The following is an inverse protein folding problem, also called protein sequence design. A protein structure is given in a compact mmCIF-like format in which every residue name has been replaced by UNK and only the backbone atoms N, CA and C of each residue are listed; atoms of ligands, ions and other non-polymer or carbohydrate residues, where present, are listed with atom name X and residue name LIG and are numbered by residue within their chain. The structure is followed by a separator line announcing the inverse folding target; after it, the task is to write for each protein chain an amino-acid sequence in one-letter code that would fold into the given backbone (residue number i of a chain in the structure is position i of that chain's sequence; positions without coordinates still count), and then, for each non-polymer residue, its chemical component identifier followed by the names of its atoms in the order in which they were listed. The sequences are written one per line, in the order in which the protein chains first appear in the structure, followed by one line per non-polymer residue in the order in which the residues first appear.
data_IF_044949046464
#
_entry.id   IF_044949046464
#
_cell.length_a   1.000
_cell.length_b   1.000
_cell.length_c   1.000
_cell.angle_alpha   90.00
_cell.angle_beta   90.00
_cell.angle_gamma   90.00
#
_symmetry.space_group_name_H-M   'P 1'
#
loop_
_entity.id
_entity.type
_entity.pdbx_description
1 polymer ?
#
# COMPACT_ATOMS: atom_id res chain seq x y z
N UNK A 1 -21.29 -14.58 -64.36
CA UNK A 1 -21.33 -14.44 -63.11
C UNK A 1 -20.52 -13.13 -62.73
N UNK A 2 -21.23 -11.99 -62.73
CA UNK A 2 -22.01 -11.26 -61.81
C UNK A 2 -21.28 -10.72 -60.56
N UNK A 3 -20.65 -9.49 -61.09
CA UNK A 3 -21.42 -7.76 -60.95
C UNK A 3 -21.17 -7.19 -59.58
N UNK A 4 -20.46 -5.95 -59.67
CA UNK A 4 -20.28 -5.17 -58.99
C UNK A 4 -21.57 -4.42 -59.10
N UNK A 5 -22.42 -3.81 -57.68
CA UNK A 5 -23.54 -3.21 -57.80
C UNK A 5 -23.66 -2.76 -56.14
N UNK A 6 -23.19 -1.37 -56.04
CA UNK A 6 -24.01 -0.30 -56.56
C UNK A 6 -24.65 0.76 -55.04
N UNK A 7 -24.15 1.62 -55.00
CA UNK A 7 -25.17 2.97 -54.67
C UNK A 7 -25.46 3.49 -53.09
N UNK A 8 -25.35 4.80 -52.86
CA UNK A 8 -26.28 5.39 -52.00
C UNK A 8 -26.05 5.38 -50.64
N UNK A 9 -25.93 6.36 -50.08
CA UNK A 9 -26.74 7.76 -49.64
C UNK A 9 -26.04 8.77 -49.04
N UNK A 10 -26.20 9.86 -49.51
CA UNK A 10 -25.69 11.24 -49.16
C UNK A 10 -26.59 11.81 -48.12
N UNK A 11 -25.89 12.53 -47.22
CA UNK A 11 -26.85 13.47 -45.58
C UNK A 11 -25.34 14.44 -45.74
N UNK A 12 -25.63 15.64 -46.33
CA UNK A 12 -26.42 16.82 -46.15
C UNK A 12 -26.63 17.85 -44.72
N UNK A 13 -25.82 18.66 -44.69
CA UNK A 13 -26.69 19.79 -43.76
C UNK A 13 -26.09 19.57 -41.77
N UNK A 14 -25.42 20.63 -41.79
CA UNK A 14 -25.60 22.17 -41.08
C UNK A 14 -24.36 22.58 -40.67
N UNK A 15 -24.17 23.80 -41.91
CA UNK A 15 -23.13 24.87 -41.16
C UNK A 15 -23.87 25.92 -40.92
N UNK A 16 -23.30 26.33 -39.85
CA UNK A 16 -23.21 27.32 -38.47
C UNK A 16 -22.34 28.68 -39.39
N UNK A 17 -23.34 29.76 -39.71
CA UNK A 17 -23.00 30.90 -40.49
C UNK A 17 -24.42 32.33 -40.27
N UNK A 18 -24.16 33.11 -39.49
CA UNK A 18 -25.32 34.06 -39.41
C UNK A 18 -25.01 34.35 -37.59
N UNK A 19 -25.05 35.92 -37.64
CA UNK A 19 -25.04 37.23 -38.52
C UNK A 19 -24.29 38.37 -37.08
N UNK A 20 -23.61 39.01 -37.23
CA UNK A 20 -23.26 40.22 -36.95
C UNK A 20 -23.70 41.40 -37.75
N UNK A 21 -24.87 41.82 -37.48
CA UNK A 21 -25.68 43.63 -37.50
C UNK A 21 -25.76 44.35 -36.43
N UNK A 22 -24.86 45.16 -36.81
CA UNK A 22 -25.06 46.47 -36.19
C UNK A 22 -26.49 47.39 -36.24
N UNK A 23 -26.83 47.87 -35.17
CA UNK A 23 -28.16 48.82 -35.09
C UNK A 23 -27.47 50.14 -35.52
N UNK A 24 -28.03 51.13 -36.52
CA UNK A 24 -27.73 52.23 -37.00
C UNK A 24 -28.99 52.68 -36.70
N UNK A 25 -29.25 53.83 -35.88
CA UNK A 25 -29.90 54.91 -35.42
C UNK A 25 -29.91 55.78 -36.46
N UNK A 26 -31.71 56.07 -36.94
CA UNK A 26 -31.97 57.03 -38.03
C UNK A 26 -33.35 57.86 -37.45
N UNK A 27 -33.26 58.97 -36.99
CA UNK A 27 -34.47 60.09 -37.35
C UNK A 27 -35.21 59.57 -38.03
N UNK A 28 -37.23 60.32 -37.68
CA UNK A 28 -37.91 60.76 -38.45
C UNK A 28 -39.06 61.31 -37.55
N UNK A 29 -39.55 62.39 -38.05
CA UNK A 29 -40.16 63.69 -37.09
C UNK A 29 -41.63 63.21 -37.30
N UNK A 30 -42.08 63.90 -36.58
CA UNK A 30 -43.76 64.80 -35.40
C UNK A 30 -44.56 64.21 -36.79
N UNK A 31 -46.34 64.05 -35.98
CA UNK A 31 -47.40 64.42 -36.13
C UNK A 31 -47.92 64.56 -34.90
N UNK A 32 -48.32 65.97 -34.74
CA UNK A 32 -48.99 66.46 -33.79
C UNK A 32 -50.63 66.74 -34.02
N UNK A 33 -50.86 65.91 -33.01
CA UNK A 33 -52.64 66.20 -32.92
C UNK A 33 -53.27 66.57 -31.78
N UNK A 34 -53.97 67.93 -31.40
CA UNK A 34 -54.63 68.29 -30.52
C UNK A 34 -54.97 67.85 -28.92
N UNK A 35 -54.98 68.94 -27.99
CA UNK A 35 -55.29 67.96 -26.67
C UNK A 35 -56.48 69.17 -26.66
N UNK A 36 -57.60 68.33 -25.77
CA UNK A 36 -58.60 68.89 -25.30
C UNK A 36 -59.83 67.84 -24.67
N UNK A 37 -60.53 67.83 -23.63
CA UNK A 37 -60.49 68.26 -22.51
C UNK A 37 -60.96 67.54 -21.27
N UNK A 38 -60.69 68.26 -20.32
CA UNK A 38 -60.74 68.54 -18.83
C UNK A 38 -62.36 68.22 -18.54
N UNK A 39 -62.47 67.25 -17.00
CA UNK A 39 -62.70 67.51 -15.68
C UNK A 39 -64.16 68.20 -15.75
N UNK A 40 -65.05 67.21 -14.99
CA UNK A 40 -66.23 68.43 -14.71
C UNK A 40 -66.90 67.32 -13.57
N UNK A 41 -66.90 68.26 -12.04
CA UNK A 41 -67.37 67.46 -11.16
C UNK A 41 -69.11 67.25 -11.19
N UNK A 42 -69.46 66.05 -11.14
CA UNK A 42 -70.58 65.46 -10.91
C UNK A 42 -71.60 66.03 -9.43
N UNK A 43 -72.59 67.27 -10.25
CA UNK A 43 -73.42 67.80 -8.93
C UNK A 43 -74.50 67.10 -9.02
N UNK A 44 -74.28 66.53 -6.92
CA UNK A 44 -75.76 65.50 -7.03
C UNK A 44 -76.97 66.20 -6.91
N UNK A 45 -77.77 65.87 -7.82
CA UNK A 45 -79.31 66.64 -8.70
C UNK A 45 -80.31 65.01 -7.62
N UNK A 46 -80.44 65.62 -6.59
CA UNK A 46 -81.42 64.97 -5.70
C UNK A 46 -82.88 64.75 -7.17
N UNK A 47 -83.67 64.32 -7.70
CA UNK A 47 -84.81 64.45 -7.72
C UNK A 47 -85.46 62.65 -7.45
N UNK A 48 -86.84 62.88 -6.94
CA UNK A 48 -87.80 62.26 -6.98
C UNK A 48 -88.48 61.21 -7.95
N UNK A 49 -87.30 61.31 -9.33
CA UNK A 49 -88.01 60.43 -10.26
C UNK A 49 -88.05 59.11 -10.07
N UNK A 50 -87.89 58.06 -10.56
CA UNK A 50 -87.69 56.62 -10.71
C UNK A 50 -86.73 56.26 -11.05
N UNK A 51 -84.91 56.21 -10.62
CA UNK A 51 -83.78 55.51 -11.16
C UNK A 51 -83.70 55.24 -12.69
N UNK A 52 -83.29 55.98 -13.63
CA UNK A 52 -83.30 55.71 -14.91
C UNK A 52 -82.56 54.10 -15.07
N UNK A 53 -83.19 53.31 -16.25
CA UNK A 53 -82.99 51.84 -16.27
C UNK A 53 -81.68 51.95 -16.31
N UNK A 54 -80.59 52.37 -16.90
CA UNK A 54 -79.28 52.27 -17.38
C UNK A 54 -78.77 52.32 -15.75
N UNK A 55 -78.48 52.78 -15.27
CA UNK A 55 -78.43 52.95 -13.60
C UNK A 55 -78.65 51.77 -12.91
N UNK A 56 -79.91 51.64 -13.19
CA UNK A 56 -80.37 50.27 -12.57
C UNK A 56 -79.34 48.57 -12.55
N UNK A 57 -79.32 48.96 -14.28
CA UNK A 57 -78.19 47.78 -14.39
C UNK A 57 -76.88 47.37 -13.74
N UNK A 58 -76.75 48.21 -13.59
CA UNK A 58 -74.90 48.75 -13.20
C UNK A 58 -74.84 48.83 -11.23
N UNK A 59 -75.57 49.39 -10.91
CA UNK A 59 -75.85 48.89 -9.51
C UNK A 59 -76.31 47.67 -9.26
N UNK A 60 -76.87 46.77 -9.52
CA UNK A 60 -77.41 45.62 -9.28
C UNK A 60 -76.90 44.53 -10.45
N UNK A 61 -75.89 44.83 -10.94
CA UNK A 61 -74.71 43.93 -11.41
C UNK A 61 -74.16 43.01 -10.05
N UNK A 62 -74.29 41.86 -10.10
CA UNK A 62 -73.96 40.58 -9.39
C UNK A 62 -72.64 40.62 -9.06
N UNK A 63 -72.49 40.22 -7.70
CA UNK A 63 -70.85 40.63 -7.06
C UNK A 63 -70.23 39.90 -7.64
N UNK A 64 -69.08 40.74 -7.99
CA UNK A 64 -67.86 40.34 -8.59
C UNK A 64 -67.23 39.67 -7.93
N UNK A 65 -66.96 38.23 -8.28
CA UNK A 65 -66.17 37.54 -7.91
C UNK A 65 -65.15 37.83 -7.42
N UNK A 66 -64.57 37.48 -6.30
CA UNK A 66 -62.85 38.08 -6.18
C UNK A 66 -61.94 37.39 -7.40
N UNK A 67 -61.13 37.68 -7.86
CA UNK A 67 -60.16 37.46 -8.62
C UNK A 67 -59.96 35.80 -8.37
N UNK A 68 -59.71 34.85 -8.82
CA UNK A 68 -59.57 33.44 -7.93
C UNK A 68 -58.17 33.81 -7.96
N UNK A 69 -57.10 34.14 -6.91
CA UNK A 69 -55.59 34.01 -6.92
C UNK A 69 -55.49 32.44 -6.76
N UNK A 70 -54.97 31.25 -7.64
CA UNK A 70 -54.42 30.65 -8.00
C UNK A 70 -53.21 30.58 -6.88
N UNK A 71 -53.07 29.25 -7.07
CA UNK A 71 -51.53 29.21 -5.75
C UNK A 71 -50.69 29.37 -5.90
N UNK A 72 -50.16 29.79 -7.82
CA UNK A 72 -49.59 29.87 -8.11
C UNK A 72 -49.00 31.52 -8.35
N UNK A 73 -50.15 32.01 -8.17
CA UNK A 73 -50.15 34.06 -8.70
C UNK A 73 -49.97 34.06 -6.75
N UNK A 74 -49.97 33.37 -5.72
CA UNK A 74 -49.45 34.16 -4.46
C UNK A 74 -47.91 33.29 -4.33
N UNK A 75 -47.66 32.30 -4.62
CA UNK A 75 -46.20 31.73 -4.98
C UNK A 75 -45.71 32.43 -6.16
N UNK A 76 -45.68 33.78 -6.86
CA UNK A 76 -45.47 34.53 -7.54
C UNK A 76 -43.83 34.48 -7.95
N UNK A 77 -43.56 34.11 -8.63
CA UNK A 77 -42.15 34.17 -9.45
C UNK A 77 -40.92 34.49 -8.73
N UNK A 78 -40.81 35.15 -7.34
CA UNK A 78 -39.52 35.59 -7.13
C UNK A 78 -39.22 34.55 -6.80
N UNK A 79 -39.10 33.39 -6.71
CA UNK A 79 -38.85 31.85 -6.76
C UNK A 79 -37.49 31.65 -8.22
N UNK A 80 -37.87 32.35 -8.95
CA UNK A 80 -37.71 31.51 -10.36
C UNK A 80 -36.51 33.00 -11.37
N UNK A 81 -36.74 33.64 -10.13
CA UNK A 81 -35.42 34.56 -11.06
C UNK A 81 -33.99 34.19 -10.59
N UNK A 82 -33.17 33.10 -11.26
CA UNK A 82 -31.92 33.03 -11.37
C UNK A 82 -31.37 33.99 -10.90
N UNK A 83 -31.34 35.04 -9.65
CA UNK A 83 -30.38 35.49 -9.22
C UNK A 83 -29.18 34.71 -8.66
N UNK A 84 -28.32 34.65 -9.35
CA UNK A 84 -27.14 33.75 -8.96
C UNK A 84 -26.42 34.58 -7.66
N UNK A 85 -26.62 34.25 -6.53
CA UNK A 85 -26.11 34.45 -5.55
C UNK A 85 -24.30 34.24 -5.52
N UNK A 86 -23.64 35.36 -4.85
CA UNK A 86 -22.51 34.87 -4.69
C UNK A 86 -21.85 33.20 -4.16
N UNK A 87 -22.56 32.99 -3.03
CA UNK A 87 -22.79 31.78 -2.78
C UNK A 87 -22.74 30.51 -3.58
N UNK A 88 -23.98 30.84 -4.28
CA UNK A 88 -24.56 29.54 -5.20
C UNK A 88 -23.87 29.58 -6.30
N UNK A 89 -22.95 30.59 -7.21
CA UNK A 89 -21.50 30.32 -7.52
C UNK A 89 -20.63 29.77 -7.32
N UNK A 90 -20.35 29.84 -6.01
CA UNK A 90 -19.16 29.31 -5.33
C UNK A 90 -19.59 28.09 -4.80
N UNK A 91 -20.88 27.55 -4.57
CA UNK A 91 -21.36 26.40 -4.31
C UNK A 91 -21.02 25.25 -5.49
N UNK A 92 -21.68 25.96 -6.62
CA UNK A 92 -21.97 25.45 -8.14
C UNK A 92 -19.70 25.05 -8.22
N UNK A 93 -19.13 25.77 -7.98
CA UNK A 93 -17.79 25.49 -8.25
C UNK A 93 -16.80 24.31 -7.24
N UNK A 94 -17.38 24.32 -6.17
CA UNK A 94 -17.23 23.18 -5.30
C UNK A 94 -17.73 22.01 -5.61
N UNK A 95 -18.77 21.75 -5.90
CA UNK A 95 -19.60 20.90 -6.57
C UNK A 95 -18.91 20.26 -8.11
N UNK A 96 -18.63 21.05 -8.51
CA UNK A 96 -17.52 20.48 -9.80
C UNK A 96 -16.28 19.86 -9.28
N UNK A 97 -15.83 20.74 -8.88
CA UNK A 97 -14.55 20.35 -7.99
C UNK A 97 -15.02 18.88 -7.42
N UNK A 98 -15.43 18.59 -6.51
CA UNK A 98 -16.23 17.52 -5.66
C UNK A 98 -16.42 16.03 -6.82
N UNK A 99 -17.24 16.86 -7.82
CA UNK A 99 -17.23 15.68 -9.00
C UNK A 99 -16.28 15.11 -10.02
N UNK A 100 -15.38 16.18 -9.69
CA UNK A 100 -13.66 15.68 -10.30
C UNK A 100 -13.06 14.92 -9.60
N UNK A 101 -12.85 15.14 -7.77
CA UNK A 101 -12.10 14.24 -7.19
C UNK A 101 -12.88 13.30 -7.09
N UNK A 102 -14.22 12.89 -6.83
CA UNK A 102 -14.96 11.51 -7.14
C UNK A 102 -14.79 10.62 -7.89
N UNK A 103 -13.99 11.25 -9.71
CA UNK A 103 -13.73 11.09 -10.89
C UNK A 103 -12.51 10.10 -10.23
N UNK A 104 -11.52 11.17 -9.88
CA UNK A 104 -10.12 10.92 -9.76
C UNK A 104 -10.09 9.57 -8.70
N UNK A 105 -11.11 9.22 -7.59
CA UNK A 105 -10.93 8.18 -6.34
C UNK A 105 -11.53 6.92 -7.23
N UNK A 106 -12.78 6.99 -8.30
CA UNK A 106 -13.37 5.91 -8.65
C UNK A 106 -12.28 5.30 -9.89
N UNK A 107 -11.35 5.81 -10.39
CA UNK A 107 -10.11 5.76 -11.38
C UNK A 107 -9.19 4.98 -10.22
N UNK A 108 -9.12 5.61 -9.07
CA UNK A 108 -7.64 4.80 -8.13
C UNK A 108 -8.29 3.95 -7.80
N UNK A 109 -9.49 3.45 -6.83
CA UNK A 109 -10.48 2.56 -6.55
C UNK A 109 -10.11 1.84 -7.59
N UNK A 110 -10.25 1.76 -8.80
CA UNK A 110 -10.26 0.46 -9.82
C UNK A 110 -8.73 0.34 -10.19
N UNK A 111 -8.04 1.15 -10.42
CA UNK A 111 -6.17 1.07 -10.76
C UNK A 111 -6.47 -0.07 -9.18
N UNK A 112 -6.52 0.28 -7.99
CA UNK A 112 -6.03 -0.84 -7.05
C UNK A 112 -6.94 -2.00 -7.08
N UNK A 113 -7.44 -2.15 -7.62
CA UNK A 113 -8.77 -3.45 -7.41
C UNK A 113 -7.65 -4.20 -8.79
N UNK A 114 -7.42 -3.64 -9.80
CA UNK A 114 -6.56 -4.62 -10.95
C UNK A 114 -5.16 -4.90 -10.84
N UNK A 115 -4.45 -4.17 -9.48
CA UNK A 115 -3.26 -4.30 -9.01
C UNK A 115 -3.76 -5.19 -8.19
N UNK A 116 -4.48 -5.31 -7.07
CA UNK A 116 -4.56 -6.46 -6.41
C UNK A 116 -5.18 -7.92 -7.29
N UNK A 117 -5.60 -8.17 -7.91
CA UNK A 117 -6.30 -8.96 -9.14
C UNK A 117 -5.07 -9.77 -9.93
N UNK A 118 -3.97 -8.40 -10.21
CA UNK A 118 -2.77 -9.19 -11.21
C UNK A 118 -1.86 -9.46 -10.00
N UNK A 119 -1.63 -8.91 -9.02
CA UNK A 119 -0.47 -9.67 -7.84
C UNK A 119 -1.07 -10.91 -7.35
N UNK A 120 -2.49 -11.25 -7.05
CA UNK A 120 -2.94 -12.52 -7.02
C UNK A 120 -2.57 -13.56 -7.93
N UNK A 121 -2.40 -13.21 -9.61
CA UNK A 121 -2.78 -14.06 -10.56
C UNK A 121 -0.97 -14.70 -10.36
N UNK A 122 -0.40 -13.38 -10.23
CA UNK A 122 1.30 -13.84 -10.41
C UNK A 122 1.23 -14.43 -9.38
N UNK A 123 1.35 -14.44 -7.85
CA UNK A 123 1.26 -15.13 -6.72
C UNK A 123 0.80 -16.39 -6.87
N UNK A 124 -0.37 -16.72 -7.47
CA UNK A 124 -0.78 -18.17 -7.66
C UNK A 124 0.05 -18.66 -8.76
N UNK A 125 0.68 -18.07 -10.04
CA UNK A 125 1.46 -19.16 -10.82
C UNK A 125 2.77 -19.27 -10.16
N UNK A 126 3.41 -18.52 -9.09
CA UNK A 126 4.47 -18.37 -8.68
C UNK A 126 4.35 -19.89 -7.75
N UNK A 127 3.02 -20.18 -7.03
CA UNK A 127 2.98 -21.24 -5.78
C UNK A 127 2.49 -22.34 -7.07
N UNK A 128 1.98 -21.97 -7.88
CA UNK A 128 1.75 -23.48 -8.79
C UNK A 128 3.48 -24.01 -9.52
N UNK A 129 4.60 -23.30 -9.18
CA UNK A 129 5.75 -23.39 -10.24
C UNK A 129 6.68 -23.77 -9.00
N UNK A 130 6.30 -23.10 -7.53
CA UNK A 130 7.09 -23.56 -6.27
C UNK A 130 6.48 -25.19 -5.91
N UNK A 131 5.06 -25.79 -6.16
CA UNK A 131 4.75 -26.53 -5.88
C UNK A 131 4.93 -27.56 -6.99
N UNK A 132 5.67 -27.79 -7.98
CA UNK A 132 6.15 -28.31 -8.93
C UNK A 132 7.74 -28.61 -8.71
N UNK A 133 8.07 -27.85 -8.43
CA UNK A 133 9.86 -27.80 -8.01
C UNK A 133 9.63 -28.83 -6.63
N UNK A 134 9.12 -28.44 -5.85
CA UNK A 134 9.30 -29.19 -4.20
C UNK A 134 8.81 -30.61 -4.95
N UNK A 135 7.67 -30.60 -5.15
CA UNK A 135 6.91 -32.11 -5.69
C UNK A 135 8.45 -32.84 -6.24
N UNK A 136 8.98 -32.35 -7.33
CA UNK A 136 9.85 -33.17 -8.11
C UNK A 136 11.59 -33.03 -7.46
N UNK A 137 11.45 -32.02 -6.71
CA UNK A 137 12.97 -32.06 -5.54
C UNK A 137 12.35 -33.65 -4.45
N UNK A 138 11.44 -33.49 -3.98
CA UNK A 138 11.38 -34.99 -3.09
C UNK A 138 11.28 -35.93 -3.79
N UNK A 139 10.92 -36.27 -4.78
CA UNK A 139 10.89 -37.25 -5.54
C UNK A 139 12.44 -37.74 -6.17
N UNK A 140 13.19 -36.49 -5.59
CA UNK A 140 14.77 -36.75 -6.41
C UNK A 140 14.28 -36.15 -7.62
N UNK A 141 15.85 -35.80 -8.52
CA UNK A 141 15.48 -35.36 -9.71
C UNK A 141 16.81 -35.46 -10.43
N UNK A 142 17.71 -35.60 -11.35
CA UNK A 142 19.07 -35.29 -11.74
C UNK A 142 19.18 -33.70 -12.13
N UNK A 143 20.74 -33.62 -10.73
CA UNK A 143 21.22 -31.95 -10.56
C UNK A 143 21.18 -31.61 -12.03
N UNK A 144 20.23 -30.26 -11.22
CA UNK A 144 20.44 -28.96 -12.34
C UNK A 144 19.19 -29.10 -13.21
N UNK A 145 18.15 -30.51 -13.32
CA UNK A 145 17.42 -30.25 -14.10
C UNK A 145 16.94 -28.84 -14.97
N UNK A 146 16.83 -29.23 -16.75
CA UNK A 146 16.62 -27.61 -17.06
C UNK A 146 15.04 -27.12 -16.79
N UNK A 147 14.21 -28.25 -16.71
CA UNK A 147 12.83 -27.95 -16.64
C UNK A 147 12.59 -26.89 -14.88
N UNK A 148 13.45 -27.68 -13.98
CA UNK A 148 12.92 -27.15 -12.60
C UNK A 148 13.82 -25.80 -12.88
N UNK A 149 14.95 -25.23 -13.79
CA UNK A 149 15.42 -24.13 -13.85
C UNK A 149 14.52 -23.06 -14.36
N UNK A 150 13.99 -23.57 -15.78
CA UNK A 150 13.41 -22.68 -16.24
C UNK A 150 12.25 -22.52 -15.31
N UNK A 151 11.19 -23.30 -14.22
CA UNK A 151 10.35 -22.74 -13.22
C UNK A 151 10.70 -22.11 -12.55
N UNK A 152 12.02 -22.03 -12.22
CA UNK A 152 12.58 -21.43 -11.12
C UNK A 152 12.82 -19.99 -11.56
N UNK A 153 12.79 -19.83 -12.89
CA UNK A 153 13.14 -18.78 -13.63
C UNK A 153 12.36 -18.07 -13.73
N UNK A 154 10.84 -18.71 -13.96
CA UNK A 154 9.40 -18.16 -14.17
C UNK A 154 8.93 -17.76 -12.43
N UNK A 155 9.46 -18.43 -11.58
CA UNK A 155 9.03 -18.11 -10.44
C UNK A 155 9.70 -16.54 -9.97
N UNK A 156 10.87 -16.66 -10.60
CA UNK A 156 11.39 -15.06 -10.27
C UNK A 156 10.98 -14.22 -10.99
N UNK A 157 10.74 -13.94 -12.10
CA UNK A 157 10.25 -13.60 -12.63
C UNK A 157 8.49 -12.47 -12.36
N UNK A 158 8.09 -13.90 -11.82
CA UNK A 158 6.76 -13.65 -11.51
C UNK A 158 6.86 -12.45 -9.75
N UNK A 159 7.87 -13.09 -8.99
CA UNK A 159 8.38 -12.05 -7.73
C UNK A 159 9.08 -10.98 -8.38
N UNK A 160 9.42 -10.86 -9.23
CA UNK A 160 10.27 -9.76 -9.95
C UNK A 160 8.68 -8.36 -9.94
N UNK A 161 7.84 -9.17 -11.24
CA UNK A 161 6.21 -8.64 -11.13
C UNK A 161 6.05 -8.03 -10.11
N UNK A 162 6.17 -8.70 -9.27
CA UNK A 162 5.26 -8.84 -7.98
C UNK A 162 5.92 -6.99 -6.90
N UNK A 163 7.19 -7.43 -7.41
CA UNK A 163 8.38 -6.00 -6.94
C UNK A 163 7.88 -5.17 -7.64
N UNK A 164 7.62 -4.48 -9.02
CA UNK A 164 7.52 -3.83 -9.92
C UNK A 164 5.64 -3.18 -9.19
N UNK A 165 4.99 -4.28 -8.98
CA UNK A 165 3.42 -3.79 -8.10
C UNK A 165 3.81 -3.44 -7.20
N UNK A 166 4.70 -3.32 -6.29
CA UNK A 166 4.95 -2.13 -5.12
C UNK A 166 5.27 -0.90 -5.29
N UNK A 167 5.75 -1.13 -6.49
CA UNK A 167 6.15 0.43 -6.94
C UNK A 167 5.15 1.22 -7.56
N UNK A 168 4.37 0.60 -8.16
CA UNK A 168 2.85 1.18 -8.79
C UNK A 168 1.80 1.31 -7.19
N UNK A 169 1.88 0.53 -6.70
CA UNK A 169 1.44 0.82 -5.18
C UNK A 169 1.44 1.90 -4.95
N UNK A 170 2.62 2.04 -4.44
CA UNK A 170 3.82 3.34 -4.06
C UNK A 170 3.18 4.33 -4.72
N UNK A 171 3.16 4.87 -5.85
CA UNK A 171 2.96 5.30 -6.94
C UNK A 171 1.02 6.05 -6.63
N UNK A 172 0.44 5.23 -6.24
CA UNK A 172 -1.14 5.15 -6.07
C UNK A 172 -1.46 5.67 -4.66
N UNK A 173 -0.67 5.29 -3.94
CA UNK A 173 -0.43 6.21 -2.09
C UNK A 173 -0.32 7.20 -2.31
N UNK A 174 0.82 7.89 -3.08
CA UNK A 174 1.28 9.41 -3.65
C UNK A 174 -0.32 10.23 -3.99
N UNK A 175 -1.21 9.39 -5.18
CA UNK A 175 -2.15 10.03 -5.70
C UNK A 175 -3.45 10.20 -4.74
N UNK A 176 -3.43 9.18 -3.94
CA UNK A 176 -4.65 9.25 -2.52
C UNK A 176 -4.52 9.96 -1.82
N UNK A 177 -2.97 10.54 -1.32
CA UNK A 177 -2.76 11.46 -0.35
C UNK A 177 -2.92 12.66 -0.88
N UNK A 178 -2.28 13.09 -2.42
CA UNK A 178 -3.13 14.05 -3.29
C UNK A 178 -4.61 14.65 -3.11
N UNK A 179 -5.41 13.89 -3.70
CA UNK A 179 -6.75 13.65 -3.52
C UNK A 179 -7.11 13.98 -1.71
N UNK A 180 -6.45 13.02 -0.89
CA UNK A 180 -7.05 13.47 0.66
C UNK A 180 -6.97 14.78 0.84
N UNK A 181 -5.69 15.72 0.19
CA UNK A 181 -5.43 16.84 0.58
C UNK A 181 -6.52 17.82 0.12
N UNK A 182 -6.63 17.34 -1.32
CA UNK A 182 -7.90 18.08 -1.82
C UNK A 182 -9.64 18.11 -1.18
N UNK A 183 -9.85 17.09 -1.10
CA UNK A 183 -10.77 16.61 0.14
C UNK A 183 -10.95 17.82 1.33
N UNK A 184 -9.63 17.54 1.77
CA UNK A 184 -9.83 18.74 2.92
C UNK A 184 -9.76 20.14 2.80
N UNK A 185 -9.00 20.49 1.73
CA UNK A 185 -9.23 21.71 1.07
C UNK A 185 -10.68 22.10 0.88
N UNK A 186 -11.44 21.21 0.01
CA UNK A 186 -12.78 21.76 -0.50
C UNK A 186 -13.87 21.48 1.18
N UNK A 187 -13.70 20.04 1.81
CA UNK A 187 -14.03 20.86 3.06
C UNK A 187 -13.43 21.91 4.15
N UNK A 188 -12.54 22.82 3.98
CA UNK A 188 -12.41 24.35 4.82
C UNK A 188 -13.14 24.85 3.76
N UNK A 189 -13.01 24.81 2.29
CA UNK A 189 -13.82 26.12 1.49
C UNK A 189 -14.95 26.11 1.76
N UNK A 190 -15.95 24.84 2.25
CA UNK A 190 -17.32 24.62 2.15
C UNK A 190 -17.59 25.39 3.56
N UNK A 191 -17.12 25.21 4.73
CA UNK A 191 -16.99 26.04 6.27
C UNK A 191 -16.77 26.92 5.49
N UNK A 192 -15.91 27.83 5.10
CA UNK A 192 -15.49 28.67 5.03
C UNK A 192 -16.72 29.80 4.28
N UNK A 193 -17.24 28.79 3.02
CA UNK A 193 -18.76 29.24 2.40
C UNK A 193 -19.68 29.90 3.30
N UNK A 194 -19.76 29.37 4.57
CA UNK A 194 -21.09 29.04 5.06
C UNK A 194 -20.82 30.77 6.11
N UNK A 195 -19.85 31.51 6.24
CA UNK A 195 -19.23 32.81 6.49
C UNK A 195 -19.64 33.91 5.92
N UNK A 196 -20.01 33.77 4.10
CA UNK A 196 -20.17 34.56 3.39
C UNK A 196 -21.99 35.26 3.23
N UNK A 197 -21.58 36.28 3.52
CA UNK A 197 -22.95 37.25 3.29
C UNK A 197 -23.61 37.58 2.19
N UNK A 198 -24.93 37.22 2.14
CA UNK A 198 -25.99 37.60 0.79
C UNK A 198 -26.45 35.77 0.32
N UNK A 199 -26.39 34.72 1.22
CA UNK A 199 -26.70 33.58 1.16
C UNK A 199 -28.49 33.77 1.29
N UNK A 200 -28.94 32.76 0.44
CA UNK A 200 -29.87 32.51 0.60
C UNK A 200 -30.27 31.12 1.31
N UNK A 201 -31.79 30.89 2.20
CA UNK A 201 -32.09 28.93 2.45
C UNK A 201 -31.29 28.08 1.82
N UNK A 202 -31.73 28.66 0.60
CA UNK A 202 -31.54 27.44 -0.52
C UNK A 202 -30.37 27.13 -0.66
N UNK A 203 -29.70 28.05 -0.14
CA UNK A 203 -27.98 27.96 -1.00
C UNK A 203 -27.32 26.57 0.53
N UNK A 204 -27.87 27.37 1.84
CA UNK A 204 -27.26 26.90 3.07
C UNK A 204 -28.29 25.30 3.41
N UNK A 205 -28.87 24.94 2.17
CA UNK A 205 -29.08 23.50 2.12
C UNK A 205 -28.56 22.76 1.26
N UNK A 206 -28.61 24.14 -0.07
CA UNK A 206 -26.69 23.16 -0.96
C UNK A 206 -25.70 22.73 0.07
N UNK A 207 -25.19 23.93 0.27
CA UNK A 207 -24.16 23.56 1.01
C UNK A 207 -23.74 22.57 2.23
N UNK A 208 -24.86 22.11 3.10
CA UNK A 208 -25.24 21.63 3.67
C UNK A 208 -24.87 19.51 3.00
N UNK A 209 -25.96 19.44 2.15
CA UNK A 209 -25.91 18.10 1.23
C UNK A 209 -24.18 18.23 0.62
N UNK A 210 -23.00 19.17 0.49
CA UNK A 210 -21.98 18.94 -0.38
C UNK A 210 -20.89 18.92 0.54
N UNK A 211 -21.13 19.77 2.02
CA UNK A 211 -20.50 19.50 3.08
C UNK A 211 -20.56 17.73 3.11
N UNK A 212 -21.59 17.09 3.40
CA UNK A 212 -22.42 15.85 3.85
C UNK A 212 -21.42 14.49 2.70
N UNK A 213 -21.35 15.00 1.03
CA UNK A 213 -20.66 14.38 0.09
C UNK A 213 -19.27 14.48 0.29
N UNK A 214 -18.75 15.69 0.32
CA UNK A 214 -17.15 15.79 0.56
C UNK A 214 -17.03 14.82 2.03
N UNK A 215 -17.61 14.63 3.25
CA UNK A 215 -17.27 13.93 4.54
C UNK A 215 -17.38 12.65 3.85
N UNK A 216 -18.41 12.40 3.20
CA UNK A 216 -18.75 10.94 2.87
C UNK A 216 -17.18 10.60 1.82
N UNK A 217 -16.64 11.60 1.17
CA UNK A 217 -15.35 11.28 0.25
C UNK A 217 -14.14 11.09 0.97
N UNK A 218 -13.94 12.07 2.13
CA UNK A 218 -13.13 12.12 2.96
C UNK A 218 -12.64 10.49 3.60
N UNK A 219 -13.68 10.01 4.25
CA UNK A 219 -13.70 8.66 4.42
C UNK A 219 -13.36 7.78 3.89
N UNK A 220 -13.85 7.88 2.57
CA UNK A 220 -13.83 6.71 1.08
C UNK A 220 -12.17 7.07 1.17
N UNK A 221 -11.35 8.21 0.57
CA UNK A 221 -10.16 8.47 0.62
C UNK A 221 -9.62 7.68 1.65
N UNK A 222 -9.52 7.81 2.96
CA UNK A 222 -9.01 7.10 4.25
C UNK A 222 -8.58 5.83 3.98
N UNK A 223 -10.07 5.31 3.81
CA UNK A 223 -10.45 3.81 3.77
C UNK A 223 -9.39 2.99 2.28
N UNK A 224 -9.00 4.25 1.43
CA UNK A 224 -8.59 3.79 0.50
C UNK A 224 -6.88 3.50 0.93
N UNK A 225 -6.50 4.96 1.22
CA UNK A 225 -5.23 5.12 1.62
C UNK A 225 -4.87 3.86 2.60
N UNK A 226 -5.35 3.69 3.71
CA UNK A 226 -5.19 2.61 4.72
C UNK A 226 -4.97 1.07 3.83
N UNK A 227 -5.96 0.77 2.93
CA UNK A 227 -5.93 -0.70 2.14
C UNK A 227 -4.87 -0.75 0.99
N UNK A 228 -4.01 0.87 0.31
CA UNK A 228 -2.95 0.78 -0.16
C UNK A 228 -1.67 0.92 0.57
N UNK A 229 -1.66 0.84 1.74
CA UNK A 229 -0.25 1.10 3.04
C UNK A 229 -0.53 -0.55 3.43
N UNK A 230 -1.64 -1.31 3.76
CA UNK A 230 -1.72 -2.61 4.06
C UNK A 230 -1.30 -3.62 3.62
N UNK A 231 -1.97 -3.61 1.50
CA UNK A 231 -1.27 -4.18 0.49
C UNK A 231 0.21 -3.82 0.17
N UNK A 232 0.81 -2.72 0.80
CA UNK A 232 2.50 -2.65 0.28
C UNK A 232 3.18 -3.81 1.24
N UNK A 233 2.62 -3.40 3.07
CA UNK A 233 3.22 -4.11 3.80
C UNK A 233 3.28 -5.27 3.95
N UNK A 234 1.99 -5.74 3.50
CA UNK A 234 1.36 -7.12 3.67
C UNK A 234 2.61 -8.08 2.22
N UNK A 235 2.80 -7.19 1.08
CA UNK A 235 3.38 -7.27 0.00
C UNK A 235 4.48 -7.21 -0.39
N UNK A 236 5.00 -6.85 0.68
CA UNK A 236 6.64 -6.24 1.29
C UNK A 236 7.44 -7.54 1.95
N UNK A 237 6.50 -7.95 3.24
CA UNK A 237 7.33 -9.01 4.23
C UNK A 237 7.17 -10.22 3.16
N UNK A 238 6.14 -10.58 2.32
CA UNK A 238 6.02 -11.55 1.64
C UNK A 238 6.96 -11.82 0.22
N UNK A 239 7.47 -11.14 -0.08
CA UNK A 239 8.55 -11.31 -1.00
C UNK A 239 9.73 -10.99 -0.32
N UNK A 240 10.07 -10.67 0.89
CA UNK A 240 11.56 -10.70 0.95
C UNK A 240 11.64 -12.31 1.69
N UNK A 241 10.21 -13.05 2.16
CA UNK A 241 10.38 -14.70 2.83
C UNK A 241 10.96 -15.25 1.33
N UNK A 242 10.02 -14.96 0.58
CA UNK A 242 9.90 -15.66 -1.08
C UNK A 242 11.15 -15.75 -1.79
N UNK A 243 11.81 -14.53 -1.25
CA UNK A 243 13.19 -14.65 -2.05
C UNK A 243 14.19 -15.30 -1.55
N UNK A 244 14.47 -15.34 -0.06
CA UNK A 244 14.62 -16.44 0.76
C UNK A 244 14.65 -17.68 0.51
N UNK A 245 13.27 -18.27 -0.07
CA UNK A 245 12.63 -19.41 -0.51
C UNK A 245 13.73 -19.99 -1.89
N UNK A 246 13.24 -19.18 -2.81
CA UNK A 246 13.94 -19.37 -3.51
C UNK A 246 15.18 -19.14 -4.26
N UNK A 247 16.27 -18.85 -3.41
CA UNK A 247 17.86 -19.00 -2.84
C UNK A 247 17.74 -20.47 -2.52
N UNK A 248 16.94 -20.71 -1.77
CA UNK A 248 16.87 -22.03 -0.98
C UNK A 248 16.72 -23.42 -1.87
N UNK A 249 15.68 -22.81 -2.64
CA UNK A 249 15.22 -23.89 -3.84
C UNK A 249 16.31 -24.01 -5.17
N UNK A 250 16.40 -22.29 -5.08
CA UNK A 250 17.78 -22.86 -6.05
C UNK A 250 19.18 -23.87 -6.36
N UNK A 251 19.62 -23.85 -5.09
CA UNK A 251 20.37 -24.61 -4.26
C UNK A 251 20.25 -26.11 -4.14
N UNK A 252 18.62 -26.53 -3.87
CA UNK A 252 17.86 -27.42 -3.65
C UNK A 252 18.02 -28.41 -5.66
N UNK A 253 17.24 -27.01 -5.79
CA UNK A 253 17.41 -27.96 -7.73
C UNK A 253 19.07 -28.08 -8.21
N UNK A 254 20.05 -27.10 -7.96
CA UNK A 254 21.22 -27.89 -8.34
C UNK A 254 21.85 -29.19 -8.03
N UNK A 255 21.83 -29.46 -6.58
CA UNK A 255 22.25 -30.55 -5.90
C UNK A 255 21.06 -31.68 -5.99
N UNK A 256 19.34 -31.25 -7.04
CA UNK A 256 19.14 -32.68 -7.10
C UNK A 256 17.88 -33.22 -6.00
N UNK A 257 17.96 -32.48 -4.94
CA UNK A 257 17.59 -33.05 -4.08
C UNK A 257 17.02 -32.17 -2.81
N UNK A 258 15.65 -32.38 -2.15
CA UNK A 258 15.29 -31.61 -1.30
C UNK A 258 15.54 -31.62 0.14
N UNK A 259 16.91 -31.47 0.32
CA UNK A 259 17.33 -31.14 1.81
C UNK A 259 17.39 -32.42 2.76
N UNK A 260 16.82 -33.83 2.42
CA UNK A 260 16.97 -34.65 2.85
C UNK A 260 17.48 -35.59 3.27
N UNK A 261 18.83 -35.45 2.42
CA UNK A 261 19.60 -36.65 2.74
C UNK A 261 21.22 -35.91 3.34
N UNK A 262 21.09 -34.58 3.28
CA UNK A 262 22.27 -33.78 3.80
C UNK A 262 21.96 -33.18 5.27
N UNK A 263 20.71 -33.40 5.72
CA UNK A 263 20.31 -33.17 7.01
C UNK A 263 20.68 -34.41 7.89
N UNK A 264 20.03 -35.73 7.11
CA UNK A 264 20.11 -37.43 7.91
C UNK A 264 21.77 -37.59 7.64
N UNK A 265 22.43 -37.07 6.68
CA UNK A 265 23.82 -37.06 6.83
C UNK A 265 25.01 -36.40 8.02
N UNK A 266 24.28 -35.25 8.85
CA UNK A 266 24.84 -34.85 9.79
C UNK A 266 25.10 -35.26 11.41
N UNK A 267 26.58 -35.69 11.36
CA UNK A 267 25.97 -36.49 12.68
C UNK A 267 26.29 -35.40 14.27
N UNK A 268 25.65 -34.31 13.98
CA UNK A 268 25.13 -33.71 14.75
C UNK A 268 23.90 -33.43 15.81
N UNK A 269 23.05 -34.74 14.96
CA UNK A 269 21.65 -35.14 16.06
C UNK A 269 21.86 -35.75 17.49
N UNK A 270 23.51 -35.99 17.64
CA UNK A 270 23.59 -36.38 18.92
C UNK A 270 24.09 -35.54 19.93
N UNK A 271 22.89 -34.47 20.60
CA UNK A 271 22.86 -33.39 21.34
C UNK A 271 22.54 -34.52 22.75
N UNK A 272 23.10 -34.73 23.81
CA UNK A 272 22.67 -36.02 24.59
C UNK A 272 21.29 -35.39 25.24
N UNK A 273 20.31 -36.48 25.04
CA UNK A 273 19.10 -36.38 25.38
C UNK A 273 19.52 -36.17 26.82
N UNK A 274 18.89 -34.81 27.41
CA UNK A 274 19.00 -34.45 29.07
C UNK A 274 17.70 -35.49 29.62
N UNK A 275 17.49 -36.56 29.48
CA UNK A 275 16.42 -37.59 29.84
C UNK A 275 15.12 -36.18 30.87
N UNK A 276 14.03 -35.58 30.31
CA UNK A 276 13.21 -35.49 30.95
C UNK A 276 12.20 -36.29 31.15
N UNK A 277 12.37 -37.21 32.02
CA UNK A 277 11.74 -38.17 32.44
C UNK A 277 9.72 -37.15 33.26
N UNK A 278 8.98 -37.55 32.42
CA UNK A 278 7.75 -36.99 33.06
C UNK A 278 7.23 -37.53 34.08
N UNK A 279 7.40 -37.27 35.06
CA UNK A 279 6.89 -37.98 36.42
C UNK A 279 5.87 -37.70 36.71
N UNK A 280 4.94 -38.57 36.14
CA UNK A 280 3.16 -38.34 36.29
C UNK A 280 2.65 -38.57 37.45
N UNK A 281 2.03 -37.84 38.73
CA UNK A 281 1.44 -38.32 39.90
C UNK A 281 0.63 -39.52 39.68
N UNK A 282 1.15 -40.19 40.80
CA UNK A 282 0.07 -40.93 41.60
C UNK A 282 0.73 -42.01 42.73
N UNK A 283 0.52 -42.10 43.94
CA UNK A 283 0.70 -43.35 44.48
C UNK A 283 1.80 -44.23 45.54
N UNK A 284 1.28 -43.89 46.66
CA UNK A 284 1.82 -44.87 47.63
C UNK A 284 3.20 -44.26 48.42
N UNK A 285 3.05 -44.56 49.52
CA UNK A 285 3.47 -44.88 50.57
C UNK A 285 5.15 -44.64 51.53
N UNK A 286 4.75 -43.65 52.65
CA UNK A 286 5.89 -43.75 53.53
C UNK A 286 6.43 -44.82 53.88
N UNK A 287 7.89 -44.96 54.01
CA UNK A 287 8.61 -45.22 54.78
C UNK A 287 10.02 -44.92 55.43
N UNK A 288 10.38 -45.08 56.28
CA UNK A 288 11.86 -44.24 56.90
C UNK A 288 12.84 -44.84 56.97
N UNK A 289 14.08 -44.40 56.66
CA UNK A 289 15.10 -44.46 58.11
C UNK A 289 16.81 -44.20 56.92
N UNK A 290 17.57 -42.99 57.39
CA UNK A 290 18.74 -43.36 57.87
C UNK A 290 20.31 -42.62 57.37
N UNK A 291 20.30 -41.29 57.61
CA UNK A 291 21.47 -40.67 57.74
C UNK A 291 23.01 -40.78 57.07
N UNK A 292 23.77 -39.79 56.91
CA UNK A 292 24.15 -39.00 57.56
C UNK A 292 24.57 -37.69 55.95
N UNK A 293 24.43 -36.37 56.78
CA UNK A 293 24.47 -35.25 56.01
C UNK A 293 25.99 -34.70 55.11
N UNK A 294 26.11 -34.80 54.02
CA UNK A 294 27.49 -34.05 53.27
C UNK A 294 27.31 -32.58 53.65
N UNK A 295 28.09 -31.90 53.99
CA UNK A 295 28.08 -30.82 53.79
C UNK A 295 27.52 -30.19 51.99
N UNK A 296 26.37 -29.46 52.00
CA UNK A 296 26.26 -28.64 50.95
C UNK A 296 27.27 -27.51 50.49
N UNK A 297 28.20 -27.88 49.79
CA UNK A 297 29.06 -26.44 48.78
C UNK A 297 27.62 -26.42 47.97
N UNK A 298 27.67 -24.76 47.51
CA UNK A 298 26.60 -24.82 46.66
C UNK A 298 27.67 -24.60 45.47
N UNK A 299 27.21 -25.71 44.22
CA UNK A 299 27.98 -25.15 43.04
C UNK A 299 27.90 -24.19 42.77
N UNK A 300 29.61 -23.32 42.72
CA UNK A 300 30.25 -22.15 42.44
C UNK A 300 29.35 -22.04 41.10
N UNK A 301 28.53 -20.89 41.40
CA UNK A 301 28.16 -20.53 40.01
C UNK A 301 29.71 -20.26 38.79
N UNK A 302 29.43 -21.22 37.99
CA UNK A 302 30.30 -21.21 37.20
C UNK A 302 30.95 -19.76 36.22
N UNK A 303 31.82 -19.30 36.88
CA UNK A 303 32.82 -18.63 36.62
C UNK A 303 32.37 -18.01 34.61
N UNK A 304 31.46 -17.32 34.75
CA UNK A 304 31.38 -17.11 32.46
C UNK A 304 33.26 -16.17 32.64
N UNK A 305 33.56 -17.37 31.35
CA UNK A 305 35.15 -16.60 31.31
C UNK A 305 34.75 -15.68 30.06
N UNK A 306 34.71 -14.71 30.97
CA UNK A 306 34.36 -13.45 29.82
C UNK A 306 35.58 -12.56 28.65
N UNK A 307 35.05 -14.21 27.68
CA UNK A 307 35.37 -13.96 26.28
C UNK A 307 34.98 -14.03 25.07
N UNK A 308 34.57 -13.61 24.54
CA UNK A 308 33.09 -13.28 23.18
C UNK A 308 33.03 -14.37 22.86
N UNK A 309 32.20 -15.12 22.87
CA UNK A 309 31.57 -16.38 22.21
C UNK A 309 32.27 -16.53 20.91
N UNK A 310 32.71 -17.18 19.95
CA UNK A 310 32.93 -17.51 18.53
C UNK A 310 31.27 -17.94 18.03
N UNK A 311 30.39 -17.10 17.06
CA UNK A 311 29.71 -17.38 16.24
C UNK A 311 30.17 -18.64 15.47
N UNK A 312 30.89 -18.99 14.94
CA UNK A 312 31.27 -19.83 14.53
C UNK A 312 32.39 -20.43 14.32
N UNK A 313 32.97 -21.79 15.00
CA UNK A 313 34.33 -22.44 14.76
C UNK A 313 34.97 -22.95 13.63
N UNK A 314 35.39 -22.88 13.07
CA UNK A 314 35.50 -23.50 11.95
C UNK A 314 37.03 -24.73 12.27
N UNK A 315 36.88 -26.14 12.24
CA UNK A 315 38.27 -26.94 12.28
C UNK A 315 38.79 -27.35 11.18
N UNK A 316 39.68 -27.37 10.54
CA UNK A 316 40.77 -27.60 9.39
C UNK A 316 41.71 -28.88 9.95
N UNK A 317 40.77 -29.63 10.00
CA UNK A 317 41.06 -31.09 10.52
C UNK A 317 41.30 -32.25 9.84
N UNK A 318 41.16 -31.71 7.98
CA UNK A 318 41.56 -32.60 6.81
C UNK A 318 41.27 -30.88 5.53
N UNK A 319 41.97 -31.52 4.55
CA UNK A 319 41.91 -31.02 3.07
C UNK A 319 40.55 -30.95 2.79
N UNK A 320 39.81 -30.03 2.24
CA UNK A 320 38.99 -29.22 2.15
C UNK A 320 38.05 -29.69 3.03
N UNK A 321 37.83 -28.80 3.74
CA UNK A 321 36.61 -28.77 4.69
C UNK A 321 35.70 -28.18 3.94
N UNK A 322 34.00 -28.50 4.27
CA UNK A 322 32.72 -27.72 4.19
C UNK A 322 32.37 -26.83 4.82
N UNK A 323 33.11 -25.32 4.84
CA UNK A 323 32.89 -24.54 6.37
C UNK A 323 31.99 -23.66 5.89
N UNK A 324 31.26 -23.36 4.41
CA UNK A 324 30.53 -22.35 3.09
C UNK A 324 29.34 -22.02 3.59
N UNK A 325 28.81 -23.11 3.76
CA UNK A 325 27.11 -23.07 3.95
C UNK A 325 26.87 -23.05 5.61
N UNK A 326 27.87 -23.92 6.53
CA UNK A 326 27.54 -23.57 8.29
C UNK A 326 27.97 -21.58 8.07
N UNK A 327 28.65 -21.16 7.53
CA UNK A 327 29.01 -20.02 8.14
C UNK A 327 27.92 -19.29 7.23
N UNK A 328 27.80 -19.14 6.35
CA UNK A 328 26.88 -18.61 5.66
C UNK A 328 25.69 -18.09 6.48
N UNK A 329 24.80 -19.24 7.01
CA UNK A 329 23.68 -19.22 7.77
C UNK A 329 23.67 -18.72 9.02
N UNK A 330 25.25 -18.84 10.05
CA UNK A 330 25.34 -18.05 10.70
C UNK A 330 25.53 -16.55 10.40
N UNK A 331 26.27 -16.21 9.54
CA UNK A 331 26.70 -14.99 9.29
C UNK A 331 25.58 -14.05 8.80
N UNK A 332 24.37 -14.80 8.38
CA UNK A 332 23.11 -14.23 7.49
C UNK A 332 21.89 -14.21 9.31
N UNK A 333 22.25 -15.11 9.88
CA UNK A 333 21.32 -15.47 10.83
C UNK A 333 21.61 -13.79 12.04
N UNK A 334 23.41 -13.79 12.01
CA UNK A 334 23.53 -12.70 12.68
C UNK A 334 23.18 -11.55 12.31
N UNK A 335 23.28 -10.92 10.91
CA UNK A 335 23.09 -10.17 9.87
C UNK A 335 21.65 -9.57 10.38
N UNK A 336 20.46 -10.54 10.65
CA UNK A 336 19.52 -10.45 10.45
C UNK A 336 18.69 -10.18 12.03
N UNK A 337 19.71 -10.58 12.99
CA UNK A 337 19.54 -10.17 14.24
C UNK A 337 20.18 -8.53 14.35
N UNK A 338 21.11 -8.33 13.54
CA UNK A 338 22.01 -7.04 14.26
C UNK A 338 22.42 -6.29 13.18
N UNK A 339 22.06 -5.84 11.91
CA UNK A 339 22.05 -5.00 10.72
C UNK A 339 23.37 -4.34 10.57
N UNK A 340 23.79 -3.65 11.70
CA UNK A 340 24.88 -2.95 11.77
C UNK A 340 26.46 -3.96 12.47
N UNK A 341 26.20 -5.15 12.25
CA UNK A 341 27.19 -6.09 12.91
C UNK A 341 28.76 -6.03 12.32
N UNK A 342 29.70 -6.09 12.73
CA UNK A 342 30.76 -6.13 12.44
C UNK A 342 31.52 -7.71 12.96
N UNK A 343 32.29 -8.15 12.15
CA UNK A 343 32.98 -9.24 12.45
C UNK A 343 33.99 -9.43 12.38
N UNK A 344 34.97 -10.19 13.75
CA UNK A 344 36.38 -10.56 13.62
C UNK A 344 36.15 -11.70 13.42
N UNK A 345 37.49 -12.13 12.23
CA UNK A 345 38.13 -13.49 11.45
C UNK A 345 39.43 -13.63 12.74
N UNK A 346 39.37 -14.69 13.44
CA UNK A 346 40.95 -14.84 14.27
C UNK A 346 41.09 -16.31 13.53
N UNK A 347 42.25 -16.04 12.81
CA UNK A 347 43.33 -17.63 12.75
C UNK A 347 43.66 -18.30 14.23
N UNK A 348 43.45 -19.11 14.18
CA UNK A 348 44.06 -19.95 15.56
C UNK A 348 45.29 -21.42 15.12
N UNK A 349 46.25 -20.75 15.26
CA UNK A 349 47.14 -22.83 15.33
C UNK A 349 47.23 -22.87 16.66
N UNK A 350 48.02 -24.13 16.81
CA UNK A 350 48.42 -25.02 18.03
C UNK A 350 49.97 -23.95 18.10
N UNK A 351 50.20 -24.07 19.51
CA UNK A 351 51.42 -23.78 19.86
C UNK A 351 52.41 -24.82 20.46
N UNK A 352 51.77 -25.85 20.37
CA UNK A 352 52.82 -27.24 20.31
C UNK A 352 53.29 -27.57 19.79
N UNK A 353 54.72 -27.50 19.64
CA UNK A 353 55.81 -27.95 18.32
C UNK A 353 57.09 -27.20 18.65
N UNK A 354 58.03 -27.50 18.48
CA UNK A 354 58.76 -26.73 18.00
C UNK A 354 59.16 -25.72 16.92
N UNK A 355 59.94 -24.96 17.05
CA UNK A 355 59.73 -23.18 16.50
C UNK A 355 59.58 -23.25 15.20
N UNK A 356 60.14 -24.17 14.25
CA UNK A 356 59.58 -24.44 13.21
C UNK A 356 58.55 -24.92 12.82
N UNK A 357 57.85 -25.56 13.45
CA UNK A 357 56.95 -26.48 13.21
C UNK A 357 55.39 -25.24 13.41
N UNK A 358 55.58 -24.43 14.60
CA UNK A 358 54.96 -23.45 14.85
C UNK A 358 54.69 -22.32 13.47
N UNK A 359 55.80 -22.13 13.12
CA UNK A 359 55.93 -20.93 11.62
C UNK A 359 55.27 -21.32 10.65
N UNK A 360 55.28 -23.26 10.49
CA UNK A 360 54.46 -23.96 9.39
C UNK A 360 52.93 -23.82 9.78
N UNK A 361 52.60 -24.01 11.27
CA UNK A 361 50.89 -23.95 11.48
C UNK A 361 50.78 -22.52 11.32
N UNK A 362 51.55 -21.67 11.74
CA UNK A 362 50.95 -20.20 11.40
C UNK A 362 50.60 -19.46 10.27
N UNK A 363 51.57 -19.98 9.28
CA UNK A 363 51.30 -19.74 7.92
C UNK A 363 50.42 -20.84 7.50
N UNK A 364 50.20 -21.50 7.44
CA UNK A 364 48.97 -22.75 7.10
C UNK A 364 47.47 -22.05 7.53
N UNK A 365 47.14 -21.68 8.93
CA UNK A 365 46.34 -20.90 10.03
C UNK A 365 46.07 -19.85 8.56
N UNK A 366 46.96 -18.72 8.46
CA UNK A 366 46.92 -17.51 7.89
C UNK A 366 46.03 -17.88 6.74
N UNK A 367 46.77 -18.96 5.75
CA UNK A 367 46.62 -19.04 4.48
C UNK A 367 44.98 -19.67 4.80
N UNK A 368 44.19 -20.35 5.09
CA UNK A 368 42.47 -20.77 5.84
C UNK A 368 42.48 -19.33 5.49
N UNK A 369 42.79 -18.70 6.77
CA UNK A 369 41.78 -17.23 6.92
C UNK A 369 41.67 -16.45 6.05
N UNK A 370 42.39 -16.52 5.70
CA UNK A 370 42.27 -15.58 3.95
C UNK A 370 41.73 -16.28 3.02
N UNK A 371 41.78 -17.57 3.00
CA UNK A 371 40.35 -18.37 2.07
C UNK A 371 39.34 -18.52 2.72
N UNK A 372 38.73 -18.44 3.49
CA UNK A 372 37.51 -18.32 4.57
C UNK A 372 36.94 -16.23 4.39
N UNK A 373 37.79 -15.53 4.63
CA UNK A 373 37.20 -14.36 4.30
C UNK A 373 37.03 -14.02 2.69
N UNK A 374 37.65 -14.58 1.90
CA UNK A 374 37.54 -14.45 0.31
C UNK A 374 36.17 -15.18 0.41
N UNK A 375 35.66 -16.22 0.54
CA UNK A 375 34.48 -16.77 0.76
C UNK A 375 33.00 -16.26 1.11
N UNK A 376 33.74 -15.32 2.42
CA UNK A 376 32.99 -14.00 3.13
C UNK A 376 32.72 -13.23 1.88
N UNK A 377 33.58 -12.80 1.47
CA UNK A 377 33.44 -11.66 0.68
C UNK A 377 32.43 -11.95 -0.93
N UNK A 378 32.86 -13.32 -1.55
CA UNK A 378 32.32 -13.75 -2.51
C UNK A 378 30.75 -13.95 -2.19
N UNK A 379 30.21 -14.33 -1.11
CA UNK A 379 28.90 -13.58 -0.30
C UNK A 379 28.04 -12.78 0.06
N UNK A 380 28.97 -11.53 0.24
CA UNK A 380 28.31 -10.38 -0.26
C UNK A 380 28.16 -9.56 1.32
N UNK A 381 29.58 -10.31 1.94
CA UNK A 381 30.11 -9.35 3.44
C UNK A 381 31.01 -8.05 2.55
N UNK A 382 30.99 -7.21 2.91
CA UNK A 382 31.97 -6.01 2.55
C UNK A 382 33.02 -5.81 3.38
N UNK A 383 34.18 -5.79 2.49
CA UNK A 383 35.55 -5.95 3.17
C UNK A 383 35.98 -5.33 4.45
N UNK A 384 35.19 -4.32 4.60
CA UNK A 384 35.09 -3.21 5.74
C UNK A 384 34.03 -3.92 6.80
N UNK A 385 33.59 -4.85 6.91
CA UNK A 385 32.73 -5.08 7.69
C UNK A 385 33.88 -6.43 8.48
N UNK A 386 34.78 -6.82 7.85
CA UNK A 386 35.57 -7.95 8.87
C UNK A 386 36.99 -7.44 9.09
N UNK A 387 37.07 -7.69 10.22
CA UNK A 387 38.91 -7.74 10.38
C UNK A 387 39.07 -8.92 10.46
N UNK A 388 40.74 -8.70 10.36
CA UNK A 388 41.13 -10.03 10.59
C UNK A 388 42.55 -10.22 11.11
N UNK A 389 42.41 -11.08 12.44
CA UNK A 389 43.29 -11.31 13.61
C UNK A 389 44.04 -12.14 13.61
N UNK A 390 45.04 -12.56 14.21
CA UNK A 390 46.06 -13.79 14.91
C UNK A 390 46.33 -14.28 15.77
N UNK A 391 46.09 -15.50 16.10
CA UNK A 391 46.49 -15.41 17.81
C UNK A 391 46.35 -17.44 17.72
N UNK A 392 47.89 -17.26 18.58
CA UNK A 392 48.57 -18.70 19.29
C UNK A 392 47.63 -19.21 20.29
N UNK A 393 47.31 -20.79 20.04
CA UNK A 393 46.44 -21.61 21.32
C UNK A 393 46.98 -22.81 21.68
N UNK A 394 47.22 -21.92 22.95
CA UNK A 394 47.58 -23.50 23.44
C UNK A 394 46.45 -24.57 23.86
N UNK A 395 44.74 -24.36 23.69
CA UNK A 395 44.03 -25.45 23.89
C UNK A 395 43.93 -25.93 22.37
N UNK A 396 44.23 -25.13 20.77
CA UNK A 396 44.06 -25.51 19.84
C UNK A 396 44.84 -26.98 19.16
N UNK A 397 44.13 -27.96 19.33
CA UNK A 397 44.97 -29.25 18.48
C UNK A 397 45.33 -28.97 17.02
N UNK A 398 44.76 -28.81 16.48
CA UNK A 398 44.60 -27.99 14.88
C UNK A 398 44.39 -26.90 14.83
N UNK A 399 44.52 -26.34 13.29
CA UNK A 399 44.09 -25.05 12.73
C UNK A 399 42.97 -24.72 12.79
N UNK A 400 42.73 -23.39 13.29
CA UNK A 400 41.24 -23.24 13.52
C UNK A 400 41.19 -22.01 13.22
N UNK A 401 39.49 -21.54 12.40
CA UNK A 401 39.15 -20.03 12.13
C UNK A 401 38.16 -20.05 13.00
N UNK A 402 37.96 -18.89 14.18
CA UNK A 402 37.11 -18.41 14.72
C UNK A 402 36.65 -17.08 14.04
N UNK A 403 35.00 -17.01 13.91
CA UNK A 403 34.10 -15.69 13.35
C UNK A 403 33.46 -15.50 15.06
N UNK A 404 34.06 -13.94 15.17
CA UNK A 404 33.46 -13.28 15.90
C UNK A 404 32.14 -12.28 15.73
N UNK A 405 31.22 -11.90 16.50
CA UNK A 405 30.35 -10.95 16.52
C UNK A 405 31.02 -9.82 17.01
N UNK A 406 31.22 -8.44 16.63
CA UNK A 406 31.56 -7.46 17.42
C UNK A 406 30.66 -5.94 17.16
#
# INVERSE_FOLDING_TARGET
MTEQAHKKRTSRYYLFMALATVYGFSLTPIAIDSAEAADSPAALVISNDPLPMDLRSQVYSSPSRAPQISPAQVTGNYYDEQSQTVVGRKVDTLRSELFSLQGEIANQSEKLVSMQVNGQNKAATYYASIATISTQLQSGTTPGNPRLVSKLATARTNLEDLSENIASLNDLAVKISASASTASFLLESTRATYGLSGAIEEDHVRLAQLEDAINNTVVIVERLLNNVNDDITRTTAYLATERDNLRTLALAINTGDMFGRSLSSRPFSAAPQANFTPAAASGYANTFTGAPAQPMTPPAVGTVPGGPRPLVKIRFDRPDVSYQQPVYLAVNEALKRYPNARFELVAVHPSAGNAAETAIESTRARRNAERVLRSLTEMGLGLERVDLSYTPSENATTNEVHLYVR
#
